data_IF_797035409211
#
_entry.id   IF_797035409211
#
_cell.length_a   1.000
_cell.length_b   1.000
_cell.length_c   1.000
_cell.angle_alpha   90.00
_cell.angle_beta   90.00
_cell.angle_gamma   90.00
#
_symmetry.space_group_name_H-M   'P 1'
#
loop_
_entity.id
_entity.type
_entity.pdbx_description
1 polymer ?
#
# COMPACT_ATOMS: atom_id res chain seq x y z
N UNK A 1 26.71 -62.76 2.63
CA UNK A 1 27.47 -62.08 1.28
C UNK A 1 25.97 -60.54 1.01
N UNK A 2 26.25 -59.88 1.97
CA UNK A 2 25.21 -59.05 1.73
C UNK A 2 26.25 -57.63 1.00
N UNK A 3 25.54 -57.06 -0.34
CA UNK A 3 26.61 -56.60 -0.70
C UNK A 3 25.89 -54.42 -0.90
N UNK A 4 26.70 -54.00 0.16
CA UNK A 4 26.42 -52.76 0.86
C UNK A 4 26.52 -51.67 -0.32
N UNK A 5 25.62 -51.28 -0.63
CA UNK A 5 25.47 -49.99 -1.96
C UNK A 5 25.96 -48.82 -1.34
N UNK A 6 27.21 -48.59 -1.36
CA UNK A 6 27.82 -47.16 -1.46
C UNK A 6 26.95 -46.26 -1.93
N UNK A 7 26.16 -45.56 -1.61
CA UNK A 7 25.64 -44.45 -2.22
C UNK A 7 27.04 -43.08 -2.49
N UNK A 8 26.90 -43.06 -3.38
CA UNK A 8 28.03 -42.37 -4.01
C UNK A 8 27.97 -40.70 -3.04
N UNK A 9 29.08 -40.27 -2.87
CA UNK A 9 29.47 -38.86 -2.26
C UNK A 9 28.94 -37.43 -3.72
N UNK A 10 28.70 -38.27 -4.63
CA UNK A 10 28.45 -37.04 -5.38
C UNK A 10 26.91 -36.57 -6.16
N UNK A 11 25.87 -36.79 -5.20
CA UNK A 11 24.54 -36.72 -5.23
C UNK A 11 24.64 -35.88 -3.99
N UNK A 12 25.10 -34.36 -3.47
CA UNK A 12 25.10 -33.90 -2.87
C UNK A 12 25.37 -32.38 -3.87
N UNK A 13 24.20 -32.49 -5.16
CA UNK A 13 24.10 -31.37 -5.67
C UNK A 13 23.83 -30.69 -5.15
N UNK A 14 24.82 -29.46 -4.90
CA UNK A 14 24.61 -27.88 -4.90
C UNK A 14 22.65 -27.54 -5.21
N UNK A 15 22.40 -27.80 -3.77
CA UNK A 15 21.34 -27.46 -3.34
C UNK A 15 22.21 -25.83 -2.91
N UNK A 16 22.45 -24.47 -4.39
CA UNK A 16 22.41 -23.55 -4.05
C UNK A 16 21.13 -23.03 -3.80
N UNK A 17 21.24 -22.42 -2.46
CA UNK A 17 20.21 -21.66 -1.52
C UNK A 17 20.42 -20.45 -2.17
N UNK A 18 19.55 -20.40 -3.83
CA UNK A 18 19.52 -19.01 -3.79
C UNK A 18 18.57 -18.22 -2.99
N UNK A 19 18.77 -17.46 -2.55
CA UNK A 19 18.28 -15.85 -1.63
C UNK A 19 16.96 -16.24 -1.85
N UNK A 20 15.73 -16.61 -0.68
CA UNK A 20 14.37 -16.75 -1.15
C UNK A 20 13.81 -15.61 -1.63
N UNK A 21 14.61 -14.39 -1.70
CA UNK A 21 13.84 -13.29 -2.15
C UNK A 21 14.32 -12.67 -3.86
N UNK A 22 15.22 -13.55 -3.87
CA UNK A 22 15.67 -13.98 -6.06
C UNK A 22 14.36 -14.39 -6.07
N UNK A 23 14.61 -15.79 -6.18
CA UNK A 23 13.41 -16.61 -6.34
C UNK A 23 12.19 -16.45 -6.31
N UNK A 24 11.91 -15.07 -5.35
CA UNK A 24 10.25 -14.48 -5.21
C UNK A 24 10.35 -13.56 -6.38
N UNK A 25 11.76 -12.82 -6.24
CA UNK A 25 11.62 -11.74 -7.93
C UNK A 25 11.32 -12.33 -8.49
N UNK A 26 12.15 -13.46 -9.06
CA UNK A 26 12.25 -14.22 -10.29
C UNK A 26 10.63 -14.33 -10.53
N UNK A 27 9.77 -15.14 -9.94
CA UNK A 27 8.63 -15.31 -9.80
C UNK A 27 7.76 -14.14 -10.16
N UNK A 28 8.13 -12.90 -9.49
CA UNK A 28 7.07 -11.89 -9.67
C UNK A 28 7.42 -11.53 -11.06
N UNK A 29 8.50 -11.02 -11.38
CA UNK A 29 9.12 -10.29 -12.58
C UNK A 29 8.17 -11.58 -13.89
N UNK A 30 7.85 -12.61 -13.70
CA UNK A 30 7.46 -13.34 -14.44
C UNK A 30 6.37 -13.18 -15.00
N UNK A 31 5.09 -12.63 -14.12
CA UNK A 31 3.64 -12.27 -13.93
C UNK A 31 3.33 -11.27 -14.61
N UNK A 32 3.15 -10.62 -15.70
CA UNK A 32 3.09 -9.80 -16.09
C UNK A 32 1.62 -8.78 -15.80
N UNK A 33 0.79 -9.08 -14.64
CA UNK A 33 -0.34 -8.65 -14.23
C UNK A 33 0.27 -7.69 -12.68
N UNK A 34 1.35 -8.51 -12.10
CA UNK A 34 2.18 -7.85 -11.11
C UNK A 34 3.15 -7.25 -11.46
N UNK A 35 3.38 -7.53 -12.72
CA UNK A 35 4.81 -6.08 -12.97
C UNK A 35 3.79 -4.69 -13.68
N UNK A 36 2.96 -5.26 -14.51
CA UNK A 36 2.10 -3.81 -14.62
C UNK A 36 1.63 -3.34 -13.42
N UNK A 37 1.00 -3.63 -12.36
CA UNK A 37 0.75 -3.17 -11.26
C UNK A 37 1.56 -2.15 -10.58
N UNK A 38 3.12 -2.65 -10.41
CA UNK A 38 4.41 -2.02 -9.86
C UNK A 38 4.85 -1.26 -10.38
N UNK A 39 4.43 -1.04 -11.96
CA UNK A 39 4.74 -0.04 -12.69
C UNK A 39 4.15 1.11 -12.52
N UNK A 40 2.72 1.02 -12.26
CA UNK A 40 1.34 1.94 -12.09
C UNK A 40 1.77 2.56 -10.42
N UNK A 41 2.27 1.74 -9.54
CA UNK A 41 2.08 2.10 -8.79
C UNK A 41 3.62 2.64 -8.13
N UNK A 42 4.66 2.31 -8.94
CA UNK A 42 5.46 3.12 -9.09
C UNK A 42 5.33 4.84 -9.61
N UNK A 43 5.21 4.26 -10.53
CA UNK A 43 4.62 5.63 -11.74
C UNK A 43 3.78 7.17 -10.61
N UNK A 44 2.46 6.48 -10.34
CA UNK A 44 2.17 7.28 -9.09
C UNK A 44 2.78 7.34 -7.54
N UNK A 45 3.77 6.66 -7.20
CA UNK A 45 4.80 6.99 -6.44
C UNK A 45 5.28 8.24 -6.71
N UNK A 46 6.12 8.29 -7.95
CA UNK A 46 6.63 8.97 -8.22
C UNK A 46 6.45 10.30 -8.66
N UNK A 47 4.93 10.49 -8.88
CA UNK A 47 4.05 12.05 -9.38
C UNK A 47 4.22 12.63 -8.07
N UNK A 48 3.71 11.95 -6.93
CA UNK A 48 3.62 12.02 -6.16
C UNK A 48 4.44 12.75 -5.10
N UNK A 49 5.54 12.16 -5.23
CA UNK A 49 6.73 12.96 -4.38
C UNK A 49 7.91 13.39 -5.30
N UNK A 50 7.82 13.46 -6.59
CA UNK A 50 8.53 14.48 -7.17
C UNK A 50 7.79 15.55 -7.91
N UNK A 51 6.22 15.31 -8.31
CA UNK A 51 5.61 15.66 -9.21
C UNK A 51 5.48 17.47 -8.30
N UNK A 52 5.57 17.36 -7.41
CA UNK A 52 5.30 19.19 -6.38
C UNK A 52 6.87 19.60 -6.33
N UNK A 53 7.57 19.39 -6.95
CA UNK A 53 8.94 19.88 -7.02
C UNK A 53 9.32 20.19 -8.24
N UNK A 54 8.26 19.88 -9.61
CA UNK A 54 8.59 20.39 -10.50
C UNK A 54 7.18 21.29 -10.89
N UNK A 55 6.36 20.90 -10.42
CA UNK A 55 5.15 21.23 -10.74
C UNK A 55 4.15 22.37 -9.59
N UNK A 56 5.18 23.39 -9.31
CA UNK A 56 4.96 24.17 -8.32
C UNK A 56 3.85 25.27 -7.82
N UNK A 57 2.98 25.34 -8.44
CA UNK A 57 1.74 25.84 -8.67
C UNK A 57 0.77 25.28 -7.21
N UNK A 58 0.68 26.14 -6.37
CA UNK A 58 -0.29 26.15 -5.28
C UNK A 58 -1.38 25.61 -5.73
N UNK A 59 -2.36 24.15 -5.06
CA UNK A 59 -3.38 23.38 -5.09
C UNK A 59 -4.37 24.31 -4.46
N UNK A 60 -4.36 24.99 -4.04
CA UNK A 60 -5.60 26.23 -3.04
C UNK A 60 -5.45 27.62 -3.60
N UNK A 61 -4.70 27.79 -4.59
CA UNK A 61 -4.93 29.07 -5.28
C UNK A 61 -5.95 29.15 -6.35
N UNK A 62 -6.90 30.16 -6.28
CA UNK A 62 -7.64 30.39 -7.40
C UNK A 62 -6.73 30.95 -8.51
N UNK A 63 -6.46 30.13 -9.57
CA UNK A 63 -5.62 30.54 -10.65
C UNK A 63 -6.36 31.03 -11.78
N UNK A 64 -7.48 31.05 -12.02
CA UNK A 64 -8.52 31.11 -13.05
C UNK A 64 -9.63 30.88 -13.19
N UNK A 65 -10.46 31.51 -14.37
CA UNK A 65 -12.21 31.08 -14.21
C UNK A 65 -12.65 29.75 -13.71
N UNK A 66 -13.47 29.37 -13.02
CA UNK A 66 -14.47 28.16 -12.67
C UNK A 66 -14.16 27.29 -14.32
N UNK A 67 -14.40 25.76 -14.17
CA UNK A 67 -14.34 25.27 -14.87
C UNK A 67 -13.70 25.04 -16.15
N UNK A 68 -12.65 25.75 -16.11
CA UNK A 68 -12.10 25.97 -17.80
C UNK A 68 -11.50 24.43 -17.92
N UNK A 69 -11.62 24.25 -19.45
CA UNK A 69 -11.78 23.33 -20.05
C UNK A 69 -9.80 22.75 -20.10
N UNK A 70 -9.76 21.00 -20.07
CA UNK A 70 -8.34 20.41 -20.43
C UNK A 70 -7.59 21.36 -21.63
N UNK A 71 -6.43 21.65 -21.40
CA UNK A 71 -5.51 22.46 -22.45
C UNK A 71 -6.31 24.22 -22.84
N UNK A 72 -6.97 24.42 -22.43
CA UNK A 72 -7.50 26.32 -22.41
C UNK A 72 -6.47 26.53 -21.46
N UNK A 73 -6.03 27.49 -21.71
CA UNK A 73 -4.97 28.78 -20.79
C UNK A 73 -4.02 28.30 -20.22
N UNK A 74 -2.97 27.57 -20.64
CA UNK A 74 -2.35 26.64 -20.45
C UNK A 74 -2.15 25.47 -19.58
N UNK A 75 -3.43 25.49 -19.07
CA UNK A 75 -4.02 24.16 -18.18
C UNK A 75 -4.19 22.97 -18.41
N UNK A 76 -3.41 21.64 -17.94
CA UNK A 76 -3.65 20.81 -18.64
C UNK A 76 -4.36 19.83 -18.51
N UNK A 77 -4.97 19.92 -17.55
CA UNK A 77 -6.58 19.28 -16.59
C UNK A 77 -7.79 20.21 -16.43
N UNK A 78 -7.81 21.58 -16.66
CA UNK A 78 -8.29 22.64 -16.83
C UNK A 78 -8.53 23.00 -15.25
N UNK A 79 -9.60 23.41 -14.54
CA UNK A 79 -9.95 24.19 -13.38
C UNK A 79 -10.98 23.46 -12.61
N UNK A 80 -11.33 23.56 -11.32
CA UNK A 80 -12.04 22.93 -10.76
C UNK A 80 -13.17 24.18 -10.57
N UNK A 81 -14.35 24.16 -9.92
CA UNK A 81 -15.79 25.05 -9.33
C UNK A 81 -15.18 26.60 -8.74
N UNK A 82 -13.75 26.00 -8.32
CA UNK A 82 -13.35 27.12 -7.65
C UNK A 82 -12.04 28.03 -8.50
N UNK A 83 -12.00 27.64 -9.64
CA UNK A 83 -10.93 27.94 -10.42
C UNK A 83 -9.77 27.75 -10.15
N UNK A 84 -9.33 26.62 -9.16
CA UNK A 84 -8.04 25.76 -8.93
C UNK A 84 -7.58 24.83 -10.27
N UNK A 85 -6.19 24.76 -10.35
CA UNK A 85 -5.70 23.97 -11.09
C UNK A 85 -5.89 22.39 -10.84
N UNK A 86 -6.58 21.59 -11.41
CA UNK A 86 -6.68 20.24 -11.14
C UNK A 86 -5.15 19.21 -11.51
N UNK A 87 -4.40 19.59 -11.98
CA UNK A 87 -3.19 18.66 -11.97
C UNK A 87 -2.41 19.53 -10.34
N UNK A 88 -2.20 20.59 -10.61
CA UNK A 88 -1.46 21.23 -8.75
C UNK A 88 -2.39 20.18 -8.09
N UNK A 89 -3.56 19.54 -7.77
CA UNK A 89 -4.30 19.26 -6.94
C UNK A 89 -3.90 17.86 -6.94
N UNK A 90 -4.23 17.11 -7.91
CA UNK A 90 -3.73 15.79 -8.27
C UNK A 90 -2.48 15.52 -7.43
N UNK A 91 -1.17 16.43 -7.88
CA UNK A 91 -0.11 16.00 -7.65
C UNK A 91 0.23 15.85 -5.87
N UNK A 92 -0.12 17.17 -5.66
CA UNK A 92 -0.49 17.56 -4.41
C UNK A 92 -0.76 16.53 -3.18
N UNK A 93 -2.35 17.13 -3.59
CA UNK A 93 -2.93 15.83 -3.11
C UNK A 93 -2.67 14.06 -3.13
N UNK A 94 -1.80 13.58 -3.93
CA UNK A 94 -1.14 12.51 -4.29
C UNK A 94 -0.46 12.27 -2.51
N UNK A 95 0.59 13.37 -2.86
CA UNK A 95 1.69 13.37 -1.41
C UNK A 95 0.89 13.20 -0.06
N UNK A 96 0.11 13.69 0.11
CA UNK A 96 -0.93 13.60 1.56
C UNK A 96 -1.26 12.00 1.38
N UNK A 97 -2.29 12.21 0.59
CA UNK A 97 -2.70 10.45 0.29
C UNK A 97 -2.04 9.41 0.94
N UNK A 98 -0.77 9.35 -0.14
CA UNK A 98 0.42 8.44 0.41
C UNK A 98 0.50 8.58 1.81
N UNK A 99 0.83 9.99 2.12
CA UNK A 99 1.40 9.82 3.52
C UNK A 99 0.48 9.52 5.09
N UNK A 100 -0.80 9.56 4.70
CA UNK A 100 -1.99 9.49 5.18
C UNK A 100 -1.96 7.88 5.29
N UNK A 101 -1.72 7.71 3.94
CA UNK A 101 -2.34 5.86 4.10
C UNK A 101 -1.18 5.12 4.24
N UNK A 102 0.30 5.45 4.18
CA UNK A 102 1.24 4.47 4.81
C UNK A 102 1.17 4.63 6.44
N UNK A 103 0.95 5.89 7.10
CA UNK A 103 1.01 6.19 8.38
C UNK A 103 -0.09 5.27 9.18
N UNK A 104 -1.28 5.50 8.01
CA UNK A 104 -2.81 4.72 8.55
C UNK A 104 -1.87 2.93 8.91
N UNK A 105 -1.74 2.63 7.48
CA UNK A 105 -1.09 1.25 7.43
C UNK A 105 -0.25 0.53 8.50
N UNK A 106 1.07 1.40 8.18
CA UNK A 106 1.91 1.24 9.67
C UNK A 106 1.24 1.37 11.22
N UNK A 107 0.47 2.29 11.42
CA UNK A 107 -0.30 1.60 12.59
C UNK A 107 -1.17 0.65 12.79
N UNK A 108 -1.60 0.51 11.89
CA UNK A 108 -2.42 -1.16 11.75
C UNK A 108 -2.01 -2.05 11.90
N UNK A 109 -0.72 -1.93 11.19
CA UNK A 109 0.15 -3.09 11.24
C UNK A 109 0.71 -3.48 12.25
N UNK A 110 1.24 -2.39 13.20
CA UNK A 110 2.01 -2.43 14.16
C UNK A 110 0.90 -2.72 15.96
N UNK A 111 0.02 -1.65 15.71
CA UNK A 111 -1.20 -2.74 16.66
C UNK A 111 -1.70 -3.74 16.58
N UNK A 112 -1.91 -4.38 15.27
CA UNK A 112 -2.73 -5.86 14.98
C UNK A 112 -1.19 -6.54 15.27
N UNK A 113 -0.30 -6.69 14.46
CA UNK A 113 1.31 -7.75 15.33
C UNK A 113 0.92 -7.39 17.01
N UNK A 114 0.93 -6.40 17.68
CA UNK A 114 1.42 -5.95 18.78
C UNK A 114 0.08 -7.09 19.56
N UNK A 115 -1.07 -6.96 19.38
CA UNK A 115 -2.34 -7.53 19.85
C UNK A 115 -2.42 -8.97 19.38
N UNK A 116 -2.26 -9.14 18.50
CA UNK A 116 -2.01 -10.70 17.90
C UNK A 116 -0.54 -11.34 19.01
N UNK A 117 0.49 -10.57 18.84
CA UNK A 117 1.18 -11.83 19.47
C UNK A 117 1.14 -11.83 20.83
N UNK A 118 0.66 -10.33 21.66
CA UNK A 118 0.50 -10.60 23.15
C UNK A 118 -0.77 -11.71 23.26
N UNK A 119 -1.38 -11.68 22.69
CA UNK A 119 -3.05 -12.68 22.53
C UNK A 119 -2.35 -14.19 22.66
N UNK A 120 -1.86 -14.28 21.70
CA UNK A 120 -0.95 -15.61 21.04
C UNK A 120 0.33 -16.37 22.24
N UNK A 121 0.68 -15.34 22.83
CA UNK A 121 2.15 -15.42 24.13
C UNK A 121 1.19 -15.51 25.57
N UNK A 122 0.37 -14.94 25.59
CA UNK A 122 0.17 -14.96 27.24
C UNK A 122 -1.57 -15.89 27.12
N UNK A 123 -2.19 -16.34 26.53
CA UNK A 123 -3.27 -17.20 25.97
C UNK A 123 -4.20 -17.23 27.24
N UNK A 124 -5.57 -17.62 27.45
CA UNK A 124 -6.32 -17.60 28.29
C UNK A 124 -7.14 -16.23 28.60
N UNK A 125 -7.13 -15.95 29.67
CA UNK A 125 -7.42 -14.51 30.35
C UNK A 125 -7.12 -13.24 29.44
N UNK A 126 -6.02 -13.12 29.16
CA UNK A 126 -5.06 -11.92 28.14
C UNK A 126 -6.09 -12.32 27.09
N UNK A 127 -5.58 -12.98 26.55
CA UNK A 127 -6.57 -13.23 24.99
C UNK A 127 -7.87 -13.24 24.86
N UNK A 128 -8.51 -13.98 25.92
CA UNK A 128 -9.89 -13.26 25.86
C UNK A 128 -10.47 -12.07 25.93
N UNK A 129 -9.53 -11.32 26.87
CA UNK A 129 -9.84 -9.87 27.04
C UNK A 129 -9.49 -8.94 25.84
N UNK A 130 -8.49 -9.25 25.14
CA UNK A 130 -7.79 -8.84 23.76
C UNK A 130 -8.71 -9.16 22.60
N UNK A 131 -9.46 -10.24 22.44
CA UNK A 131 -10.37 -10.59 21.85
C UNK A 131 -11.67 -10.14 21.84
N UNK A 132 -11.84 -9.93 23.16
CA UNK A 132 -13.00 -9.27 23.19
C UNK A 132 -13.11 -7.99 22.90
N UNK A 133 -11.95 -6.92 23.22
CA UNK A 133 -11.75 -5.60 22.61
C UNK A 133 -11.74 -5.12 20.93
N UNK A 134 -11.13 -6.46 20.33
CA UNK A 134 -10.78 -6.44 18.98
C UNK A 134 -12.26 -6.79 18.75
N UNK A 135 -13.21 -7.49 18.48
CA UNK A 135 -14.76 -7.77 18.39
C UNK A 135 -15.64 -7.01 18.38
N UNK A 136 -15.45 -6.18 19.92
CA UNK A 136 -16.23 -4.52 19.92
C UNK A 136 -15.78 -3.24 18.61
N UNK A 137 -15.02 -3.15 18.74
CA UNK A 137 -13.83 -2.42 17.86
C UNK A 137 -14.60 -2.81 16.33
N UNK A 138 -14.84 -3.94 16.09
CA UNK A 138 -15.50 -4.34 14.75
C UNK A 138 -16.62 -4.33 14.58
N UNK A 139 -17.48 -4.36 15.46
CA UNK A 139 -19.31 -4.69 15.54
C UNK A 139 -19.41 -2.97 15.45
N UNK A 140 -18.88 -2.08 16.09
CA UNK A 140 -18.96 -0.38 15.91
C UNK A 140 -19.42 -0.15 14.39
N UNK A 141 -18.20 -0.12 13.91
CA UNK A 141 -18.68 0.82 12.59
C UNK A 141 -19.55 0.02 11.92
N UNK A 142 -19.63 -1.22 11.94
CA UNK A 142 -20.65 -2.24 11.00
C UNK A 142 -22.47 -1.71 11.70
N UNK A 143 -22.53 -1.08 13.14
CA UNK A 143 -23.62 -0.86 13.36
C UNK A 143 -23.71 0.61 12.82
N UNK A 144 -22.79 1.18 13.22
CA UNK A 144 -22.77 3.02 12.83
C UNK A 144 -23.03 3.34 11.10
N UNK A 145 -22.38 2.04 10.15
CA UNK A 145 -23.17 2.09 8.90
C UNK A 145 -24.33 2.04 8.64
N UNK A 146 -24.60 1.09 8.98
CA UNK A 146 -25.90 0.13 9.05
C UNK A 146 -26.74 1.27 9.56
N UNK A 147 -27.04 2.28 10.56
CA UNK A 147 -27.46 3.39 11.01
C UNK A 147 -27.34 4.45 10.22
N UNK A 148 -26.59 4.50 9.61
CA UNK A 148 -26.50 6.31 8.27
C UNK A 148 -27.26 5.32 6.74
N UNK A 149 -27.78 3.93 6.60
CA UNK A 149 -28.38 3.83 5.58
C UNK A 149 -29.78 3.71 5.97
N UNK A 150 -30.44 4.00 6.85
CA UNK A 150 -31.75 4.02 7.82
C UNK A 150 -32.05 5.41 7.22
#
# INVERSE_FOLDING_TARGET
MTKQSATSPLELEDFREEHPLVETARMYLRNYSAVLGLIVLSLIVMISLIGPLVYSTDPFEMVWAPFTKPGEQGFILGTDYLGRDLLAQIIHGGKTTLAVGCAAAFLSVFIGITIGSLSGFYRGWVEEVLMRITEFFQVLPTLLLSLIHI
#
